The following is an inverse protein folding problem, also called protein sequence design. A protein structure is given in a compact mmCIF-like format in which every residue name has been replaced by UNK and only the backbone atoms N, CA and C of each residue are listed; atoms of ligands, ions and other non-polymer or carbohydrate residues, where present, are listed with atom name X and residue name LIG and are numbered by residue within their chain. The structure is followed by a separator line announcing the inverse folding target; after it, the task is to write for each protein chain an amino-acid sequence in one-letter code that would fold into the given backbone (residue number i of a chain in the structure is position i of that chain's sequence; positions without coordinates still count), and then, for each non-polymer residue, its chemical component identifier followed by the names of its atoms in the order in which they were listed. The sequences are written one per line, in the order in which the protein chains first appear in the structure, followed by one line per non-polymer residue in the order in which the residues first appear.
data_IF_568285875821
#
_entry.id   IF_568285875821
#
_cell.length_a   1.000
_cell.length_b   1.000
_cell.length_c   1.000
_cell.angle_alpha   90.00
_cell.angle_beta   90.00
_cell.angle_gamma   90.00
#
_symmetry.space_group_name_H-M   'P 1'
#
loop_
_entity.id
_entity.type
_entity.pdbx_description
1 polymer ?
#
# COMPACT_ATOMS: atom_id res chain seq x y z
N UNK A 1 -10.91 -26.74 -20.86
CA UNK A 1 -10.24 -26.64 -19.82
C UNK A 1 -9.66 -25.24 -20.34
N UNK A 2 -10.02 -24.21 -19.77
CA UNK A 2 -9.03 -22.96 -20.05
C UNK A 2 -7.67 -23.13 -19.56
N UNK A 3 -6.97 -22.38 -19.98
CA UNK A 3 -5.47 -22.90 -19.26
C UNK A 3 -5.36 -21.93 -18.54
N UNK A 4 -4.77 -22.79 -16.73
CA UNK A 4 -4.22 -21.81 -15.87
C UNK A 4 -3.39 -21.43 -16.05
N UNK A 5 -3.38 -19.83 -16.01
CA UNK A 5 -2.26 -18.64 -16.30
C UNK A 5 -1.18 -18.91 -14.93
N UNK A 6 -0.37 -19.37 -15.28
CA UNK A 6 0.18 -19.27 -13.97
C UNK A 6 1.04 -18.06 -13.43
N UNK A 7 0.71 -17.87 -12.05
CA UNK A 7 1.27 -16.46 -11.33
C UNK A 7 2.69 -16.48 -11.58
N UNK A 8 2.92 -15.87 -12.13
CA UNK A 8 4.63 -15.40 -12.42
C UNK A 8 4.33 -14.71 -11.35
N UNK A 9 5.74 -15.13 -10.37
CA UNK A 9 5.90 -14.51 -8.96
C UNK A 9 7.32 -13.74 -9.90
N UNK A 10 6.95 -12.52 -10.53
CA UNK A 10 7.78 -12.20 -11.10
C UNK A 10 8.90 -11.20 -9.79
N UNK A 11 10.10 -11.68 -9.35
CA UNK A 11 10.96 -10.62 -8.82
C UNK A 11 10.74 -10.23 -7.04
N UNK A 12 11.30 -10.40 -6.65
CA UNK A 12 11.63 -9.49 -5.45
C UNK A 12 11.28 -8.23 -5.64
N UNK A 13 9.75 -7.37 -5.10
CA UNK A 13 9.67 -6.02 -5.65
C UNK A 13 10.90 -4.64 -5.38
N UNK A 14 11.40 -4.42 -6.26
CA UNK A 14 12.10 -3.69 -6.45
C UNK A 14 11.83 -2.48 -5.08
N UNK A 15 12.95 -1.39 -4.88
CA UNK A 15 12.80 -0.57 -3.97
C UNK A 15 11.83 0.45 -4.17
N UNK A 16 10.86 0.66 -3.14
CA UNK A 16 10.31 1.91 -3.85
C UNK A 16 9.02 1.28 -4.78
N UNK A 17 8.76 0.50 -4.92
CA UNK A 17 7.72 -0.04 -6.09
C UNK A 17 6.56 -0.92 -5.69
N UNK A 18 5.10 -0.27 -6.05
CA UNK A 18 3.69 -1.32 -5.52
C UNK A 18 3.96 -3.16 -6.82
N UNK A 19 3.50 -3.32 -5.84
CA UNK A 19 3.15 -4.64 -7.04
C UNK A 19 1.94 -4.55 -7.30
N UNK A 20 1.37 -5.28 -8.52
CA UNK A 20 -0.15 -5.22 -8.88
C UNK A 20 -1.27 -5.95 -7.73
N UNK A 21 -1.89 -6.22 -7.77
CA UNK A 21 -2.91 -6.55 -6.21
C UNK A 21 -3.19 -7.91 -7.36
N UNK A 22 -3.69 -8.79 -5.99
CA UNK A 22 -3.63 -9.92 -6.06
C UNK A 22 -4.88 -10.85 -4.92
N UNK A 23 -5.72 -11.77 -5.67
CA UNK A 23 -6.36 -12.06 -4.66
C UNK A 23 -6.02 -13.52 -4.22
N UNK A 24 -6.19 -14.19 -3.02
CA UNK A 24 -5.77 -15.25 -2.89
C UNK A 24 -6.82 -16.58 -3.30
N UNK A 25 -8.28 -16.26 -3.79
CA UNK A 25 -9.39 -16.89 -4.22
C UNK A 25 -8.40 -17.63 -5.51
N UNK A 26 -7.59 -16.75 -6.49
CA UNK A 26 -7.23 -17.14 -7.64
C UNK A 26 -5.83 -17.42 -7.43
N UNK A 27 -5.14 -17.78 -6.28
CA UNK A 27 -4.21 -18.59 -5.70
C UNK A 27 -3.73 -19.96 -6.25
N UNK A 28 -4.79 -20.51 -6.71
CA UNK A 28 -5.09 -21.77 -7.20
C UNK A 28 -3.93 -22.94 -6.27
N UNK A 29 -3.79 -22.33 -5.19
CA UNK A 29 -3.43 -23.45 -3.85
C UNK A 29 -3.85 -23.16 -2.82
N UNK A 30 -4.13 -23.77 -1.27
CA UNK A 30 -4.68 -23.90 -0.18
C UNK A 30 -3.58 -22.29 0.28
N UNK A 31 -4.24 -21.34 0.50
CA UNK A 31 -3.24 -20.34 1.61
C UNK A 31 -3.71 -19.57 2.55
N UNK A 32 -3.73 -19.68 3.53
CA UNK A 32 -3.96 -19.11 4.77
C UNK A 32 -4.75 -17.39 4.61
N UNK A 33 -4.71 -16.87 3.45
CA UNK A 33 -5.27 -15.48 3.25
C UNK A 33 -6.67 -15.52 3.20
N UNK A 34 -7.48 -14.56 3.30
CA UNK A 34 -9.11 -14.30 3.10
C UNK A 34 -9.13 -14.29 1.52
N UNK A 35 -9.88 -15.57 1.10
CA UNK A 35 -10.38 -15.50 -0.40
C UNK A 35 -10.85 -14.28 -0.84
N UNK A 36 -11.72 -13.63 0.12
CA UNK A 36 -12.50 -11.97 -0.61
C UNK A 36 -12.11 -11.03 -0.43
N UNK A 37 -10.24 -10.64 -0.19
CA UNK A 37 -9.70 -9.98 0.22
C UNK A 37 -8.60 -9.42 -1.20
N UNK A 38 -8.74 -8.57 -1.97
CA UNK A 38 -7.39 -8.48 -2.91
C UNK A 38 -6.51 -7.75 -1.89
N UNK A 39 -5.16 -8.40 -2.06
CA UNK A 39 -4.08 -7.41 -1.65
C UNK A 39 -3.27 -6.62 -2.32
N UNK A 40 -2.35 -5.96 -1.89
CA UNK A 40 -1.36 -5.09 -2.94
C UNK A 40 -0.53 -4.82 -1.87
N UNK A 41 1.31 -5.00 -2.34
CA UNK A 41 2.15 -4.55 -1.46
C UNK A 41 3.21 -3.36 -1.57
N UNK A 42 3.36 -2.40 -1.05
CA UNK A 42 4.97 -1.47 -1.69
C UNK A 42 5.95 -1.81 -0.71
N UNK A 43 6.95 -1.98 -1.13
CA UNK A 43 8.31 -2.64 -0.44
C UNK A 43 8.66 -0.60 -0.59
N UNK A 44 9.71 -0.05 0.87
CA UNK A 44 10.04 1.36 0.79
C UNK A 44 11.43 0.85 1.53
N UNK A 45 12.36 2.13 0.72
CA UNK A 45 13.43 2.24 1.93
C UNK A 45 13.84 3.78 1.40
N UNK A 46 13.90 4.50 2.19
CA UNK A 46 14.27 5.91 2.57
C UNK A 46 15.15 6.31 3.72
N UNK A 47 15.85 7.44 2.37
CA UNK A 47 17.00 8.28 3.04
C UNK A 47 16.01 9.15 3.97
N UNK A 48 16.89 10.14 5.42
CA UNK A 48 16.56 10.82 5.95
C UNK A 48 16.27 12.02 5.26
N UNK A 49 15.02 12.41 4.97
CA UNK A 49 14.66 13.62 4.24
C UNK A 49 13.78 13.02 2.99
N UNK A 50 13.20 11.88 2.93
CA UNK A 50 12.68 11.42 2.03
C UNK A 50 11.37 11.01 2.29
N UNK A 51 10.45 10.95 1.18
CA UNK A 51 8.95 10.25 1.28
C UNK A 51 8.93 9.47 0.01
N UNK A 52 8.39 8.58 0.91
CA UNK A 52 7.35 7.83 -0.52
C UNK A 52 6.47 8.32 -0.83
N UNK A 53 5.91 8.83 -1.98
CA UNK A 53 4.59 9.30 -2.70
C UNK A 53 4.03 8.22 -3.12
N UNK A 54 3.08 7.68 -3.03
CA UNK A 54 1.95 7.02 -3.12
C UNK A 54 0.58 7.47 -4.29
N UNK A 55 0.12 7.16 -5.14
CA UNK A 55 -1.10 7.61 -6.06
C UNK A 55 -1.57 6.80 -7.05
N UNK A 56 -2.85 6.62 -6.85
CA UNK A 56 -3.42 5.77 -7.47
C UNK A 56 -5.38 6.37 -7.60
N UNK A 57 -6.38 5.32 -7.85
CA UNK A 57 -7.95 5.16 -7.59
C UNK A 57 -7.86 3.74 -6.62
N UNK A 58 -8.91 4.08 -6.15
CA UNK A 58 -9.98 2.74 -5.37
C UNK A 58 -10.99 2.47 -6.06
N UNK A 59 -11.24 0.97 -5.95
CA UNK A 59 -12.20 0.60 -6.74
C UNK A 59 -13.43 0.65 -5.54
N UNK A 60 -14.51 0.63 -5.63
CA UNK A 60 -15.71 0.50 -4.92
C UNK A 60 -15.14 -0.85 -4.23
N UNK A 61 -15.61 -0.22 -3.02
CA UNK A 61 -15.75 -2.30 -2.09
C UNK A 61 -16.16 -1.68 -0.67
N UNK A 62 -16.85 -2.42 -0.17
CA UNK A 62 -17.49 -2.52 1.19
C UNK A 62 -16.18 -1.77 2.50
N UNK A 63 -14.71 -2.12 2.25
CA UNK A 63 -13.87 -1.82 3.09
C UNK A 63 -12.10 -2.26 2.59
N UNK A 64 -11.60 -0.66 2.29
CA UNK A 64 -10.18 -0.87 1.91
C UNK A 64 -9.12 -0.07 3.21
N UNK A 65 -8.26 -0.79 2.85
CA UNK A 65 -7.43 -0.21 4.18
C UNK A 65 -5.65 0.05 3.35
N UNK A 66 -4.76 0.63 4.10
CA UNK A 66 -3.39 0.78 3.60
C UNK A 66 -2.98 1.21 4.99
N UNK A 67 -1.37 0.11 4.86
CA UNK A 67 -0.97 0.28 6.54
C UNK A 67 0.48 0.27 6.44
N UNK A 68 1.42 0.28 7.29
CA UNK A 68 2.99 0.31 7.17
C UNK A 68 3.08 -1.14 8.22
N UNK A 69 4.12 -1.81 7.34
CA UNK A 69 4.64 -3.09 7.99
C UNK A 69 5.97 -2.48 8.33
N UNK A 70 6.71 -3.37 9.59
CA UNK A 70 7.85 -3.31 9.58
C UNK A 70 8.77 -4.17 8.59
N UNK A 71 10.22 -4.79 8.71
CA UNK A 71 10.72 -5.34 7.81
C UNK A 71 10.46 -7.41 8.23
N UNK A 72 9.44 -7.22 8.89
CA UNK A 72 9.28 -8.65 9.97
C UNK A 72 7.60 -9.03 9.84
N UNK A 73 6.97 -8.40 8.44
CA UNK A 73 5.76 -7.91 8.59
C UNK A 73 4.54 -7.84 9.96
N UNK A 74 5.30 -7.23 10.66
CA UNK A 74 4.36 -6.46 11.69
C UNK A 74 3.76 -5.17 11.54
N UNK A 75 2.84 -4.50 11.75
CA UNK A 75 2.31 -3.32 12.24
C UNK A 75 3.06 -2.08 12.72
N UNK A 76 3.20 -1.20 12.32
CA UNK A 76 4.09 -0.43 13.30
C UNK A 76 3.23 0.83 14.28
N UNK A 77 3.58 1.14 14.72
CA UNK A 77 2.82 1.53 16.34
C UNK A 77 1.84 2.99 15.55
N UNK A 78 0.17 1.87 16.04
CA UNK A 78 -0.66 2.56 15.36
C UNK A 78 -1.56 2.72 16.67
N UNK A 79 -1.47 3.57 18.51
CA UNK A 79 -2.09 3.49 19.08
C UNK A 79 -1.83 5.00 19.13
N UNK A 80 -0.80 5.47 18.76
CA UNK A 80 -0.39 7.10 19.25
C UNK A 80 0.16 7.69 17.63
N UNK A 81 -0.04 7.02 16.20
CA UNK A 81 1.06 6.99 15.26
C UNK A 81 0.16 6.71 14.09
N UNK A 82 0.10 7.72 13.16
CA UNK A 82 -0.42 7.35 12.10
C UNK A 82 0.01 6.49 11.37
N UNK A 83 -0.49 4.95 10.91
CA UNK A 83 0.60 4.18 10.70
C UNK A 83 -0.36 3.18 9.32
N UNK A 84 -1.66 3.69 9.35
CA UNK A 84 -2.87 3.46 8.50
C UNK A 84 -3.49 4.37 8.14
N UNK A 85 -4.40 4.14 7.09
CA UNK A 85 -5.78 4.59 7.17
C UNK A 85 -6.68 3.76 6.22
N UNK A 86 -8.01 4.13 6.28
CA UNK A 86 -9.20 3.17 5.76
C UNK A 86 -9.69 4.27 4.41
N UNK A 87 -10.08 4.00 3.38
CA UNK A 87 -11.05 4.60 2.31
C UNK A 87 -11.43 5.34 2.60
N UNK A 88 -12.31 5.95 3.89
CA UNK A 88 -12.82 7.00 4.56
C UNK A 88 -12.27 8.18 5.55
N UNK A 89 -10.80 7.53 5.57
CA UNK A 89 -9.87 8.53 5.82
C UNK A 89 -9.43 9.00 5.01
N UNK A 90 -9.34 8.83 4.03
CA UNK A 90 -8.29 9.17 2.73
C UNK A 90 -8.95 10.36 2.29
N UNK A 91 -8.34 11.63 1.78
CA UNK A 91 -8.77 12.50 1.31
C UNK A 91 -8.29 12.56 -0.29
N UNK A 92 -9.36 12.71 -0.71
CA UNK A 92 -9.23 12.34 -2.33
C UNK A 92 -9.18 13.50 -3.22
N UNK A 93 -8.64 13.66 -4.34
CA UNK A 93 -8.65 15.05 -5.15
C UNK A 93 -9.84 15.09 -6.36
N UNK A 94 -9.98 16.28 -6.75
CA UNK A 94 -11.61 16.25 -7.35
C UNK A 94 -11.92 14.93 -8.21
N UNK A 95 -10.60 14.14 -8.87
CA UNK A 95 -10.77 13.64 -10.25
C UNK A 95 -10.81 12.18 -9.69
N UNK A 96 -11.35 12.18 -8.07
CA UNK A 96 -11.18 10.87 -7.90
C UNK A 96 -10.21 9.80 -7.16
N UNK A 97 -8.76 10.65 -7.51
CA UNK A 97 -7.64 9.83 -7.01
C UNK A 97 -7.21 9.79 -5.48
N UNK A 98 -6.57 9.73 -5.31
CA UNK A 98 -5.54 9.75 -4.17
C UNK A 98 -4.04 9.86 -4.00
N UNK A 99 -3.62 11.05 -3.35
CA UNK A 99 -1.80 10.84 -2.80
C UNK A 99 -1.80 10.77 -1.02
N UNK A 100 -0.55 9.31 -1.28
CA UNK A 100 -0.31 9.74 0.27
C UNK A 100 0.99 9.65 0.58
N UNK A 101 1.49 9.97 1.53
CA UNK A 101 2.63 10.34 1.83
C UNK A 101 3.21 9.67 2.88
N UNK A 102 4.03 8.74 2.81
CA UNK A 102 4.89 7.72 3.87
C UNK A 102 6.35 8.47 4.05
N UNK A 103 6.46 9.13 5.48
CA UNK A 103 7.95 9.64 6.04
C UNK A 103 8.09 10.02 7.21
N UNK A 104 9.08 10.06 7.90
CA UNK A 104 9.47 9.95 9.32
C UNK A 104 8.77 11.30 10.33
N UNK A 105 8.88 12.38 9.39
CA UNK A 105 8.80 13.84 9.56
C UNK A 105 7.39 13.92 9.18
N UNK A 106 6.30 15.08 9.71
CA UNK A 106 4.86 15.31 9.45
C UNK A 106 5.22 16.16 7.82
N UNK A 107 4.94 15.75 6.63
CA UNK A 107 5.02 16.72 5.76
C UNK A 107 3.88 18.00 5.16
N UNK A 108 3.12 18.07 6.56
CA UNK A 108 2.01 18.56 6.36
C UNK A 108 0.54 18.30 5.17
N UNK A 109 0.60 17.09 4.88
CA UNK A 109 -0.46 16.16 3.98
C UNK A 109 -1.21 15.58 5.03
N UNK A 110 -2.39 15.63 4.33
CA UNK A 110 -3.80 15.00 4.87
C UNK A 110 -3.79 13.11 5.26
N UNK A 111 -3.03 12.52 3.96
CA UNK A 111 -2.88 11.52 3.50
C UNK A 111 -1.17 11.25 4.71
N UNK A 112 -1.12 12.03 5.28
CA UNK A 112 0.36 10.99 5.64
C UNK A 112 0.13 9.73 6.90
N UNK A 113 1.44 8.68 6.33
CA UNK A 113 1.57 7.89 7.14
C UNK A 113 3.29 7.82 7.63
N UNK A 114 3.08 7.76 9.38
CA UNK A 114 4.27 7.85 10.01
C UNK A 114 5.19 7.06 9.99
N UNK A 115 5.90 6.64 9.72
CA UNK A 115 7.33 5.40 9.43
C UNK A 115 8.02 5.43 10.97
N UNK A 116 7.99 6.02 12.12
CA UNK A 116 8.41 5.56 13.50
C UNK A 116 9.90 5.68 13.13
N UNK A 117 10.05 6.41 12.17
CA UNK A 117 11.78 6.22 12.40
C UNK A 117 12.35 5.18 11.62
N UNK A 118 11.61 4.19 10.92
CA UNK A 118 12.16 3.27 10.06
C UNK A 118 12.51 3.27 8.40
N UNK A 119 13.74 2.92 8.18
CA UNK A 119 14.37 3.60 7.08
C UNK A 119 14.09 2.45 5.89
N UNK A 120 13.19 1.17 6.39
CA UNK A 120 12.50 0.21 5.49
C UNK A 120 11.24 0.19 5.60
N UNK A 121 10.46 -0.78 5.28
CA UNK A 121 9.51 -1.69 5.66
C UNK A 121 8.75 -2.01 4.23
N UNK A 122 7.73 -2.41 4.31
CA UNK A 122 6.28 -2.43 3.50
C UNK A 122 5.45 -1.58 4.01
N UNK A 123 4.21 -0.98 2.59
CA UNK A 123 3.21 -0.80 2.69
C UNK A 123 2.27 -1.92 2.48
N UNK A 124 0.92 -2.15 2.85
CA UNK A 124 0.22 -3.32 2.80
C UNK A 124 -1.14 -2.75 2.77
N UNK A 125 -2.07 -2.64 1.30
CA UNK A 125 -3.17 -2.53 0.92
C UNK A 125 -4.23 -4.20 1.36
N UNK A 126 -5.06 -4.04 1.77
CA UNK A 126 -6.14 -4.67 1.49
C UNK A 126 -7.94 -4.26 0.83
N UNK A 127 -8.30 -4.92 -0.16
CA UNK A 127 -9.89 -4.98 -0.79
C UNK A 127 -10.55 -5.95 -0.16
N UNK A 128 -11.44 -5.40 0.58
CA UNK A 128 -12.33 -6.53 0.72
C UNK A 128 -13.90 -6.48 0.17
N UNK A 129 -13.94 -7.44 -0.90
CA UNK A 129 -14.43 -7.76 -2.39
C UNK A 129 -14.92 -6.48 -2.87
N UNK A 130 -14.03 -6.09 -3.31
CA UNK A 130 -14.11 -5.14 -5.16
C UNK A 130 -14.63 -5.28 -5.85
N UNK A 131 -15.22 -4.33 -6.34
CA UNK A 131 -16.05 -4.71 -7.89
C UNK A 131 -15.18 -4.71 -9.05
N UNK A 132 -14.18 -4.01 -8.72
CA UNK A 132 -13.04 -4.42 -10.09
C UNK A 132 -11.94 -5.01 -9.52
N UNK A 133 -10.99 -5.63 -10.38
CA UNK A 133 -9.53 -5.30 -9.94
C UNK A 133 -8.88 -4.13 -9.49
N UNK A 134 -8.77 -3.86 -8.17
CA UNK A 134 -7.64 -2.58 -7.93
C UNK A 134 -7.01 -2.73 -8.64
N UNK A 135 -6.46 -1.16 -9.52
CA UNK A 135 -5.08 -0.71 -9.89
C UNK A 135 -4.37 -0.98 -9.18
N UNK A 136 -2.96 -1.03 -10.21
CA UNK A 136 -1.95 -0.72 -9.88
C UNK A 136 -1.51 0.66 -9.04
N UNK A 137 -1.55 0.84 -8.04
CA UNK A 137 -0.53 1.82 -7.20
C UNK A 137 0.85 2.79 -7.94
N UNK A 138 0.93 3.63 -7.73
CA UNK A 138 2.18 3.92 -8.34
C UNK A 138 2.99 4.55 -6.91
N UNK A 139 4.20 4.53 -7.17
CA UNK A 139 5.21 4.51 -5.70
C UNK A 139 6.10 5.47 -6.44
N UNK A 140 6.70 6.41 -5.79
CA UNK A 140 7.87 7.00 -6.24
C UNK A 140 8.48 7.56 -5.29
N UNK A 141 9.88 7.67 -4.66
CA UNK A 141 10.97 8.24 -3.48
C UNK A 141 11.22 9.85 -3.56
N UNK A 142 10.55 10.65 -2.84
CA UNK A 142 10.84 11.82 -3.09
C UNK A 142 11.62 12.71 -2.32
N UNK A 143 12.93 13.61 -2.65
CA UNK A 143 13.46 14.44 -1.65
C UNK A 143 11.97 15.34 -1.07
N UNK A 144 12.12 15.35 0.19
CA UNK A 144 11.30 16.83 0.83
C UNK A 144 12.64 17.50 0.96
N UNK A 145 11.89 19.11 0.67
CA UNK A 145 11.93 20.42 0.32
C UNK A 145 12.25 20.44 1.94
N UNK A 146 13.17 20.68 2.67
CA UNK A 146 13.36 21.33 3.81
C UNK A 146 12.49 22.51 4.58
N UNK A 147 11.66 22.23 5.27
CA UNK A 147 10.52 23.55 5.72
C UNK A 147 11.47 25.03 5.95
#
# INVERSE_FOLDING_TARGET
MPPTQGITVSGCLCRNQSSPSFSFRDAGSPVPGAADIHYAMTRWELEPGQALVMRGTLPRAPFVNVMLWNSHMQTLEYRNRNSSLNAEQITYNDDGSFEIWVCAEDPGHPNWLDTDSHHRGSVFWRYLLPDSDPDQVTAEAVTLSKP
#
